data_IF_620392157753
#
_entry.id   IF_620392157753
#
_cell.length_a   1.000
_cell.length_b   1.000
_cell.length_c   1.000
_cell.angle_alpha   90.00
_cell.angle_beta   90.00
_cell.angle_gamma   90.00
#
_symmetry.space_group_name_H-M   'P 1'
#
loop_
_entity.id
_entity.type
_entity.pdbx_description
1 polymer ?
2 non-polymer ?
3 non-polymer ?
4 non-polymer ?
5 non-polymer ?
6 water ?
#
# COMPACT_ATOMS: atom_id res chain seq x y z
N UNK A 19 -7.72 22.90 -8.18
CA UNK A 19 -6.48 23.68 -8.07
C UNK A 19 -5.22 22.80 -7.85
N UNK A 20 -5.29 21.78 -6.99
CA UNK A 20 -4.18 20.85 -6.83
C UNK A 20 -4.58 19.47 -7.35
N UNK A 21 -3.85 18.99 -8.36
CA UNK A 21 -3.99 17.63 -8.90
C UNK A 21 -2.81 16.82 -8.37
N UNK A 22 -3.04 16.02 -7.35
CA UNK A 22 -1.96 15.23 -6.78
C UNK A 22 -1.55 14.09 -7.72
N UNK A 23 -0.25 13.87 -7.82
CA UNK A 23 0.32 12.84 -8.69
C UNK A 23 0.70 11.65 -7.81
N UNK A 24 0.10 10.48 -8.07
CA UNK A 24 0.44 9.25 -7.37
C UNK A 24 1.22 8.32 -8.28
N UNK A 25 2.32 7.76 -7.75
CA UNK A 25 3.10 6.77 -8.45
C UNK A 25 3.23 5.52 -7.58
N UNK A 26 3.25 4.38 -8.27
CA UNK A 26 3.45 3.06 -7.66
C UNK A 26 4.71 2.47 -8.27
N UNK A 27 5.67 2.10 -7.40
CA UNK A 27 6.97 1.62 -7.81
C UNK A 27 7.13 0.19 -7.30
N UNK A 28 7.32 -0.75 -8.22
CA UNK A 28 7.60 -2.12 -7.85
C UNK A 28 9.10 -2.36 -7.90
N UNK A 29 9.62 -2.95 -6.83
CA UNK A 29 11.07 -3.17 -6.70
C UNK A 29 11.35 -4.65 -6.51
N UNK A 30 12.13 -5.25 -7.43
CA UNK A 30 12.37 -6.67 -7.38
C UNK A 30 11.17 -7.47 -7.88
N UNK A 31 11.26 -8.79 -7.79
CA UNK A 31 10.34 -9.64 -8.50
C UNK A 31 8.93 -9.54 -7.96
N UNK A 32 8.79 -9.67 -6.65
CA UNK A 32 7.46 -9.62 -6.06
C UNK A 32 6.80 -8.27 -6.29
N UNK A 33 7.55 -7.20 -6.10
CA UNK A 33 7.01 -5.86 -6.34
C UNK A 33 6.58 -5.67 -7.78
N UNK A 34 7.37 -6.17 -8.71
CA UNK A 34 6.99 -6.00 -10.10
C UNK A 34 5.86 -6.93 -10.51
N UNK A 35 5.75 -8.10 -9.86
CA UNK A 35 4.55 -8.93 -10.00
C UNK A 35 3.31 -8.15 -9.59
N UNK A 36 3.37 -7.50 -8.43
CA UNK A 36 2.22 -6.73 -7.97
C UNK A 36 1.88 -5.61 -8.95
N UNK A 37 2.90 -4.92 -9.45
CA UNK A 37 2.65 -3.86 -10.41
C UNK A 37 1.98 -4.42 -11.64
N UNK A 38 2.50 -5.53 -12.17
CA UNK A 38 1.93 -6.15 -13.35
C UNK A 38 0.49 -6.54 -13.12
N UNK A 39 0.19 -7.13 -11.96
CA UNK A 39 -1.18 -7.53 -11.69
C UNK A 39 -2.09 -6.33 -11.50
N UNK A 40 -1.59 -5.24 -10.92
CA UNK A 40 -2.42 -4.05 -10.77
C UNK A 40 -2.70 -3.39 -12.12
N UNK A 41 -1.70 -3.33 -13.00
CA UNK A 41 -1.93 -2.83 -14.33
C UNK A 41 -2.98 -3.67 -15.06
N UNK A 42 -2.90 -5.00 -14.93
CA UNK A 42 -3.90 -5.87 -15.55
C UNK A 42 -5.29 -5.56 -15.02
N UNK A 43 -5.42 -5.47 -13.68
CA UNK A 43 -6.70 -5.13 -13.08
C UNK A 43 -7.22 -3.80 -13.61
N UNK A 44 -6.32 -2.85 -13.88
CA UNK A 44 -6.72 -1.54 -14.36
C UNK A 44 -6.70 -0.49 -13.26
N UNK A 45 -5.73 0.41 -13.34
CA UNK A 45 -5.68 1.60 -12.52
C UNK A 45 -5.65 2.81 -13.45
N UNK A 46 -6.09 3.96 -12.93
CA UNK A 46 -6.17 5.18 -13.72
C UNK A 46 -5.74 6.37 -12.87
N UNK A 47 -5.08 7.33 -13.52
CA UNK A 47 -4.40 8.48 -12.93
C UNK A 47 -3.16 8.09 -12.13
N UNK A 48 -2.83 6.80 -12.03
CA UNK A 48 -1.65 6.34 -11.32
C UNK A 48 -0.58 5.98 -12.34
N UNK A 49 0.66 6.42 -12.11
CA UNK A 49 1.78 6.05 -12.95
C UNK A 49 2.57 4.94 -12.27
N UNK A 50 3.00 3.97 -13.07
CA UNK A 50 3.72 2.81 -12.57
C UNK A 50 5.17 2.84 -13.00
N UNK A 51 6.04 2.43 -12.09
CA UNK A 51 7.47 2.34 -12.35
C UNK A 51 7.93 0.97 -11.90
N UNK A 52 8.70 0.28 -12.76
CA UNK A 52 9.25 -1.04 -12.47
C UNK A 52 10.76 -0.91 -12.34
N UNK A 53 11.30 -1.39 -11.22
CA UNK A 53 12.73 -1.37 -10.92
C UNK A 53 13.19 -2.78 -10.63
N UNK A 54 14.25 -3.25 -11.29
CA UNK A 54 14.78 -4.58 -11.02
C UNK A 54 16.21 -4.68 -11.53
N UNK A 55 16.95 -5.60 -10.93
CA UNK A 55 18.24 -6.06 -11.43
C UNK A 55 18.06 -7.07 -12.56
N UNK A 56 17.00 -7.84 -12.52
CA UNK A 56 16.77 -8.96 -13.43
C UNK A 56 16.20 -8.41 -14.74
N UNK A 57 17.03 -8.34 -15.77
CA UNK A 57 16.57 -7.76 -17.03
C UNK A 57 15.54 -8.60 -17.74
N UNK A 58 15.60 -9.93 -17.57
CA UNK A 58 14.59 -10.79 -18.17
C UNK A 58 13.22 -10.48 -17.58
N UNK A 59 13.16 -10.37 -16.26
CA UNK A 59 11.88 -10.02 -15.63
C UNK A 59 11.44 -8.62 -16.02
N UNK A 60 12.38 -7.69 -16.11
CA UNK A 60 11.99 -6.34 -16.44
C UNK A 60 11.44 -6.24 -17.85
N UNK A 61 11.97 -7.04 -18.80
CA UNK A 61 11.44 -7.03 -20.15
C UNK A 61 9.97 -7.42 -20.18
N UNK A 62 9.51 -8.16 -19.17
CA UNK A 62 8.12 -8.60 -19.15
C UNK A 62 7.21 -7.66 -18.38
N UNK A 63 7.74 -6.59 -17.82
CA UNK A 63 6.93 -5.65 -17.05
C UNK A 63 5.99 -4.90 -17.97
N UNK A 64 4.79 -4.66 -17.48
CA UNK A 64 3.80 -3.86 -18.20
C UNK A 64 3.89 -2.39 -17.84
N UNK A 65 4.81 -2.01 -16.99
CA UNK A 65 4.93 -0.63 -16.55
C UNK A 65 5.48 0.27 -17.65
N UNK A 66 4.96 1.51 -17.69
CA UNK A 66 5.39 2.52 -18.67
C UNK A 66 6.85 2.88 -18.50
N UNK A 67 7.35 2.84 -17.27
CA UNK A 67 8.66 3.34 -16.91
C UNK A 67 9.41 2.20 -16.25
N UNK A 68 10.54 1.82 -16.83
CA UNK A 68 11.31 0.67 -16.37
C UNK A 68 12.74 1.11 -16.12
N UNK A 69 13.29 0.74 -14.98
CA UNK A 69 14.65 1.11 -14.62
C UNK A 69 15.39 -0.17 -14.28
N UNK A 70 16.38 -0.52 -15.09
CA UNK A 70 17.23 -1.65 -14.77
C UNK A 70 18.36 -1.11 -13.91
N UNK A 71 18.51 -1.63 -12.72
CA UNK A 71 19.55 -1.18 -11.80
C UNK A 71 20.61 -2.27 -11.70
N UNK A 72 21.86 -1.85 -11.47
CA UNK A 72 22.92 -2.80 -11.19
C UNK A 72 23.37 -3.66 -12.35
N UNK A 73 23.31 -3.17 -13.57
CA UNK A 73 23.66 -4.06 -14.68
C UNK A 73 25.11 -4.48 -14.60
N UNK A 74 26.00 -3.58 -14.19
CA UNK A 74 27.40 -3.93 -14.06
C UNK A 74 27.64 -4.86 -12.88
N UNK A 75 26.85 -4.75 -11.82
CA UNK A 75 27.03 -5.61 -10.68
C UNK A 75 26.55 -7.03 -10.96
N UNK A 76 25.42 -7.17 -11.67
CA UNK A 76 24.74 -8.44 -11.81
C UNK A 76 24.73 -9.01 -13.20
N UNK A 77 25.20 -8.25 -14.21
CA UNK A 77 25.10 -8.62 -15.62
C UNK A 77 23.67 -8.92 -16.04
N UNK A 78 22.70 -8.28 -15.39
CA UNK A 78 21.32 -8.39 -15.77
C UNK A 78 20.60 -9.55 -15.13
N UNK A 79 21.32 -10.32 -14.33
CA UNK A 79 20.73 -11.32 -13.49
C UNK A 79 20.17 -10.61 -12.26
N UNK A 80 19.49 -11.36 -11.43
CA UNK A 80 19.10 -10.79 -10.17
C UNK A 80 20.27 -10.68 -9.22
N UNK A 81 19.91 -10.37 -7.98
CA UNK A 81 20.85 -10.19 -6.90
C UNK A 81 21.21 -11.48 -6.19
N UNK A 82 20.57 -12.59 -6.53
CA UNK A 82 20.94 -13.87 -5.89
C UNK A 82 20.72 -13.89 -4.40
N UNK A 83 19.68 -13.23 -3.94
CA UNK A 83 19.33 -13.15 -2.53
C UNK A 83 20.33 -12.36 -1.69
N UNK A 84 21.20 -11.52 -2.31
CA UNK A 84 22.16 -10.73 -1.57
C UNK A 84 21.65 -9.29 -1.47
N UNK A 85 21.10 -8.85 -0.32
CA UNK A 85 20.54 -7.50 -0.30
C UNK A 85 21.56 -6.41 -0.46
N UNK A 86 22.83 -6.66 -0.10
CA UNK A 86 23.83 -5.62 -0.31
C UNK A 86 23.98 -5.29 -1.78
N UNK A 87 23.73 -6.27 -2.66
CA UNK A 87 23.78 -6.01 -4.10
C UNK A 87 22.59 -5.19 -4.54
N UNK A 88 21.40 -5.49 -4.02
CA UNK A 88 20.26 -4.66 -4.37
C UNK A 88 20.42 -3.23 -3.87
N UNK A 89 20.97 -3.05 -2.67
CA UNK A 89 21.20 -1.72 -2.12
C UNK A 89 22.20 -0.95 -2.98
N UNK A 90 23.32 -1.59 -3.32
CA UNK A 90 24.33 -0.88 -4.11
C UNK A 90 23.80 -0.60 -5.52
N UNK A 91 23.04 -1.54 -6.09
CA UNK A 91 22.43 -1.32 -7.40
C UNK A 91 21.51 -0.09 -7.39
N UNK A 92 20.68 0.04 -6.36
CA UNK A 92 19.81 1.21 -6.32
C UNK A 92 20.60 2.51 -6.14
N UNK A 93 21.59 2.52 -5.25
CA UNK A 93 22.36 3.71 -4.98
C UNK A 93 23.09 4.18 -6.23
N UNK A 94 23.58 3.23 -7.04
CA UNK A 94 24.28 3.61 -8.26
C UNK A 94 23.35 4.18 -9.33
N UNK A 95 22.06 3.87 -9.26
CA UNK A 95 21.05 4.37 -10.18
C UNK A 95 20.20 5.48 -9.58
N UNK A 96 20.70 6.16 -8.54
CA UNK A 96 19.91 7.19 -7.88
C UNK A 96 19.38 8.22 -8.86
N UNK A 97 20.23 8.73 -9.76
CA UNK A 97 19.75 9.78 -10.66
C UNK A 97 18.61 9.29 -11.55
N UNK A 98 18.68 8.05 -12.04
CA UNK A 98 17.58 7.56 -12.88
C UNK A 98 16.32 7.39 -12.07
N UNK A 99 16.45 6.94 -10.84
CA UNK A 99 15.29 6.78 -9.97
C UNK A 99 14.70 8.16 -9.64
N UNK A 100 15.56 9.13 -9.32
CA UNK A 100 15.07 10.50 -9.06
C UNK A 100 14.28 11.00 -10.25
N UNK A 101 14.81 10.82 -11.46
CA UNK A 101 14.16 11.36 -12.65
C UNK A 101 12.79 10.73 -12.86
N UNK A 102 12.67 9.43 -12.55
CA UNK A 102 11.40 8.75 -12.74
C UNK A 102 10.38 9.18 -11.71
N UNK A 103 10.84 9.56 -10.51
CA UNK A 103 9.92 9.95 -9.45
C UNK A 103 9.51 11.41 -9.56
N UNK A 104 10.38 12.26 -10.12
CA UNK A 104 10.20 13.70 -9.98
C UNK A 104 8.80 14.14 -10.35
N UNK A 105 8.16 14.86 -9.43
CA UNK A 105 6.83 15.40 -9.66
C UNK A 105 5.75 14.66 -8.91
N UNK A 106 6.06 13.49 -8.39
CA UNK A 106 5.10 12.73 -7.60
C UNK A 106 4.83 13.46 -6.30
N UNK A 107 3.55 13.53 -5.93
CA UNK A 107 3.19 13.97 -4.60
C UNK A 107 3.13 12.82 -3.63
N UNK A 108 2.87 11.61 -4.13
CA UNK A 108 2.78 10.42 -3.28
C UNK A 108 3.37 9.25 -4.05
N UNK A 109 4.22 8.47 -3.37
CA UNK A 109 4.85 7.31 -3.95
C UNK A 109 4.58 6.11 -3.08
N UNK A 110 4.06 5.04 -3.69
CA UNK A 110 3.94 3.75 -3.01
C UNK A 110 5.05 2.85 -3.53
N UNK A 111 5.85 2.30 -2.62
CA UNK A 111 6.93 1.39 -2.96
C UNK A 111 6.49 -0.01 -2.52
N UNK A 112 6.40 -0.93 -3.48
CA UNK A 112 5.99 -2.28 -3.14
C UNK A 112 7.07 -3.28 -3.52
N UNK A 113 7.29 -4.23 -2.62
CA UNK A 113 8.41 -5.13 -2.75
C UNK A 113 8.17 -6.36 -1.89
N UNK A 114 8.72 -7.49 -2.29
CA UNK A 114 8.80 -8.66 -1.42
C UNK A 114 10.09 -8.68 -0.63
N UNK A 115 10.03 -8.65 0.69
CA UNK A 115 11.26 -8.70 1.46
C UNK A 115 11.76 -10.13 1.60
N UNK A 116 13.08 -10.28 1.63
CA UNK A 116 13.71 -11.59 1.81
C UNK A 116 14.70 -11.95 0.72
N UNK A 117 14.50 -11.44 -0.50
CA UNK A 117 15.40 -11.64 -1.60
C UNK A 117 16.47 -10.58 -1.57
N UNK A 118 17.15 -10.43 -2.70
CA UNK A 118 18.24 -9.48 -2.73
C UNK A 118 17.86 -8.11 -3.27
N UNK A 119 17.02 -8.09 -4.30
CA UNK A 119 16.73 -6.80 -4.94
C UNK A 119 15.72 -5.99 -4.14
N UNK A 120 14.54 -6.53 -3.89
CA UNK A 120 13.58 -5.83 -3.04
C UNK A 120 14.16 -5.45 -1.69
N UNK A 121 14.74 -6.41 -0.98
CA UNK A 121 15.21 -6.16 0.37
C UNK A 121 16.17 -4.99 0.40
N UNK A 122 17.14 -5.00 -0.51
CA UNK A 122 18.18 -3.98 -0.51
C UNK A 122 17.82 -2.68 -1.23
N UNK A 123 17.14 -2.80 -2.35
CA UNK A 123 16.84 -1.63 -3.15
C UNK A 123 15.59 -0.89 -2.73
N UNK A 124 14.57 -1.58 -2.22
CA UNK A 124 13.36 -0.85 -1.92
C UNK A 124 13.57 0.23 -0.87
N UNK A 125 14.39 0.04 0.19
CA UNK A 125 14.57 1.15 1.15
C UNK A 125 15.30 2.32 0.53
N UNK A 126 16.17 2.05 -0.45
CA UNK A 126 16.85 3.14 -1.13
C UNK A 126 15.86 3.92 -1.97
N UNK A 127 15.02 3.21 -2.72
CA UNK A 127 14.00 3.86 -3.53
C UNK A 127 13.10 4.71 -2.66
N UNK A 128 12.67 4.16 -1.52
CA UNK A 128 11.82 4.93 -0.62
C UNK A 128 12.51 6.18 -0.08
N UNK A 129 13.78 6.05 0.33
CA UNK A 129 14.57 7.20 0.77
C UNK A 129 14.63 8.28 -0.32
N UNK A 130 14.87 7.87 -1.57
CA UNK A 130 14.93 8.84 -2.68
C UNK A 130 13.58 9.53 -2.85
N UNK A 131 12.50 8.75 -2.82
CA UNK A 131 11.20 9.36 -3.01
C UNK A 131 10.93 10.39 -1.92
N UNK A 132 11.26 10.08 -0.68
CA UNK A 132 10.98 11.00 0.41
C UNK A 132 11.86 12.23 0.31
N UNK A 133 13.11 12.05 -0.12
CA UNK A 133 14.01 13.18 -0.34
C UNK A 133 13.58 14.02 -1.52
N UNK A 134 12.85 13.45 -2.47
CA UNK A 134 12.28 14.17 -3.60
C UNK A 134 10.98 14.90 -3.25
N UNK A 135 10.53 14.83 -1.99
CA UNK A 135 9.34 15.52 -1.55
C UNK A 135 8.05 14.72 -1.55
N UNK A 136 8.10 13.45 -1.90
CA UNK A 136 6.87 12.66 -2.01
C UNK A 136 6.53 12.08 -0.66
N UNK A 137 5.25 12.11 -0.34
CA UNK A 137 4.73 11.28 0.74
C UNK A 137 4.94 9.82 0.36
N UNK A 138 5.71 9.09 1.16
CA UNK A 138 6.23 7.79 0.73
C UNK A 138 5.68 6.68 1.61
N UNK A 139 4.99 5.74 0.96
CA UNK A 139 4.32 4.63 1.62
C UNK A 139 4.91 3.33 1.10
N UNK A 140 5.32 2.46 2.02
CA UNK A 140 5.83 1.14 1.66
C UNK A 140 4.75 0.11 1.90
N UNK A 141 4.57 -0.81 0.96
CA UNK A 141 3.71 -1.98 1.13
C UNK A 141 4.54 -3.19 0.75
N UNK A 142 4.98 -3.95 1.75
CA UNK A 142 5.95 -5.02 1.53
C UNK A 142 5.44 -6.31 2.15
N UNK A 143 5.91 -7.45 1.61
CA UNK A 143 5.59 -8.74 2.20
C UNK A 143 6.78 -9.27 3.00
N UNK A 144 6.50 -10.08 3.97
CA UNK A 144 7.48 -10.94 4.62
C UNK A 144 7.36 -12.35 4.08
N UNK A 145 8.43 -13.13 4.03
CA UNK A 145 8.37 -14.43 3.34
C UNK A 145 7.57 -15.47 4.12
N UNK A 146 7.17 -16.52 3.42
CA UNK A 146 6.53 -17.67 4.06
C UNK A 146 7.51 -18.31 5.03
N UNK A 147 7.00 -18.81 6.15
CA UNK A 147 7.86 -19.56 7.07
C UNK A 147 8.55 -20.73 6.37
N UNK A 148 7.89 -21.36 5.37
CA UNK A 148 8.52 -22.49 4.72
C UNK A 148 9.73 -22.08 3.89
N UNK A 149 9.93 -20.79 3.66
CA UNK A 149 11.16 -20.35 3.02
C UNK A 149 12.37 -20.34 3.97
N UNK A 150 12.17 -20.53 5.27
CA UNK A 150 13.27 -20.75 6.19
C UNK A 150 13.66 -19.52 6.98
N UNK A 151 14.46 -19.75 8.03
CA UNK A 151 14.77 -18.68 8.97
C UNK A 151 15.71 -17.64 8.37
N UNK A 152 16.66 -18.05 7.53
CA UNK A 152 17.56 -17.08 6.93
C UNK A 152 16.78 -16.04 6.11
N UNK A 153 15.87 -16.49 5.26
CA UNK A 153 15.04 -15.58 4.47
C UNK A 153 14.26 -14.65 5.38
N UNK A 154 13.69 -15.19 6.46
CA UNK A 154 12.91 -14.38 7.38
C UNK A 154 13.77 -13.32 8.07
N UNK A 155 14.99 -13.68 8.47
CA UNK A 155 15.89 -12.73 9.11
C UNK A 155 16.31 -11.62 8.14
N UNK A 156 16.69 -12.01 6.92
CA UNK A 156 17.00 -11.02 5.89
C UNK A 156 15.82 -10.09 5.65
N UNK A 157 14.63 -10.68 5.53
CA UNK A 157 13.44 -9.87 5.35
C UNK A 157 13.23 -8.90 6.51
N UNK A 158 13.40 -9.36 7.74
CA UNK A 158 13.21 -8.50 8.89
C UNK A 158 14.14 -7.29 8.86
N UNK A 159 15.38 -7.50 8.38
CA UNK A 159 16.30 -6.37 8.23
C UNK A 159 15.81 -5.41 7.16
N UNK A 160 15.27 -5.96 6.06
CA UNK A 160 14.66 -5.12 5.04
C UNK A 160 13.49 -4.31 5.58
N UNK A 161 12.64 -4.94 6.39
CA UNK A 161 11.50 -4.20 6.95
C UNK A 161 12.00 -3.06 7.81
N UNK A 162 13.05 -3.30 8.61
CA UNK A 162 13.53 -2.24 9.49
C UNK A 162 14.11 -1.10 8.68
N UNK A 163 14.82 -1.43 7.60
CA UNK A 163 15.35 -0.41 6.71
C UNK A 163 14.23 0.35 6.01
N UNK A 164 13.18 -0.35 5.59
CA UNK A 164 12.03 0.32 4.98
C UNK A 164 11.41 1.30 5.97
N UNK A 165 11.19 0.85 7.21
CA UNK A 165 10.53 1.69 8.21
C UNK A 165 11.31 2.97 8.43
N UNK A 166 12.64 2.89 8.35
CA UNK A 166 13.52 4.04 8.52
C UNK A 166 13.43 5.00 7.35
N UNK A 167 12.97 4.54 6.19
CA UNK A 167 13.02 5.32 4.97
C UNK A 167 11.68 5.86 4.54
N UNK A 168 10.56 5.24 4.93
CA UNK A 168 9.25 5.64 4.44
C UNK A 168 8.60 6.60 5.43
N UNK A 169 7.48 7.20 5.00
CA UNK A 169 6.60 7.87 5.93
C UNK A 169 5.75 6.85 6.68
N UNK A 170 5.15 5.91 5.95
CA UNK A 170 4.32 4.86 6.57
C UNK A 170 4.60 3.53 5.90
N UNK A 171 4.43 2.46 6.67
CA UNK A 171 4.75 1.13 6.19
C UNK A 171 3.63 0.16 6.50
N UNK A 172 3.20 -0.57 5.48
CA UNK A 172 2.24 -1.68 5.61
C UNK A 172 3.00 -2.96 5.30
N UNK A 173 3.01 -3.88 6.25
CA UNK A 173 3.67 -5.16 6.09
C UNK A 173 2.62 -6.25 5.99
N UNK A 174 2.72 -7.08 4.96
CA UNK A 174 1.84 -8.22 4.73
C UNK A 174 2.67 -9.50 4.93
N UNK A 175 2.50 -10.24 6.02
CA UNK A 175 3.24 -11.50 6.15
C UNK A 175 2.64 -12.53 5.22
N UNK A 176 3.44 -13.11 4.36
CA UNK A 176 2.88 -14.07 3.42
C UNK A 176 2.25 -15.25 4.12
N UNK A 177 2.71 -15.58 5.34
CA UNK A 177 2.05 -16.64 6.10
C UNK A 177 0.57 -16.38 6.27
N UNK A 178 0.13 -15.12 6.30
CA UNK A 178 -1.30 -14.89 6.45
C UNK A 178 -2.08 -15.34 5.23
N UNK A 179 -1.43 -15.50 4.07
CA UNK A 179 -2.15 -16.02 2.91
C UNK A 179 -2.61 -17.45 3.16
N UNK A 180 -1.88 -18.20 3.99
CA UNK A 180 -2.26 -19.56 4.33
C UNK A 180 -3.53 -19.59 5.15
N UNK A 181 -3.94 -18.46 5.71
CA UNK A 181 -5.18 -18.37 6.50
C UNK A 181 -6.41 -18.11 5.63
N UNK A 182 -6.23 -17.75 4.36
CA UNK A 182 -7.35 -17.36 3.50
C UNK A 182 -7.54 -18.28 2.31
N UNK A 183 -6.75 -19.34 2.18
CA UNK A 183 -6.92 -20.31 1.11
C UNK A 183 -7.53 -21.57 1.66
N UNK A 184 -8.18 -22.30 0.76
CA UNK A 184 -8.45 -23.70 1.02
C UNK A 184 -7.37 -24.53 0.32
N UNK A 185 -7.51 -25.85 0.44
CA UNK A 185 -6.44 -26.72 -0.04
C UNK A 185 -6.23 -26.58 -1.54
N UNK A 186 -7.21 -26.07 -2.29
CA UNK A 186 -7.08 -25.96 -3.74
C UNK A 186 -6.88 -24.56 -4.27
N UNK A 187 -6.95 -23.52 -3.45
CA UNK A 187 -6.88 -22.16 -3.97
C UNK A 187 -5.61 -21.97 -4.77
N UNK A 188 -5.67 -21.54 -6.03
CA UNK A 188 -4.41 -21.33 -6.75
C UNK A 188 -3.55 -20.27 -6.09
N UNK A 189 -2.24 -20.49 -6.18
CA UNK A 189 -1.31 -19.52 -5.62
C UNK A 189 -1.54 -18.13 -6.20
N UNK A 190 -1.82 -18.03 -7.50
CA UNK A 190 -2.00 -16.72 -8.10
C UNK A 190 -3.24 -16.01 -7.53
N UNK A 191 -4.30 -16.76 -7.21
CA UNK A 191 -5.47 -16.16 -6.59
C UNK A 191 -5.13 -15.64 -5.20
N UNK A 192 -4.35 -16.40 -4.43
CA UNK A 192 -3.90 -15.92 -3.14
C UNK A 192 -3.07 -14.66 -3.28
N UNK A 193 -2.16 -14.63 -4.27
CA UNK A 193 -1.32 -13.46 -4.42
C UNK A 193 -2.13 -12.24 -4.78
N UNK A 194 -3.24 -12.42 -5.52
CA UNK A 194 -4.07 -11.27 -5.85
C UNK A 194 -4.76 -10.69 -4.61
N UNK A 195 -5.04 -11.53 -3.62
CA UNK A 195 -5.61 -11.01 -2.37
C UNK A 195 -4.63 -10.12 -1.63
N UNK A 196 -3.34 -10.50 -1.64
CA UNK A 196 -2.34 -9.61 -1.05
C UNK A 196 -2.21 -8.34 -1.87
N UNK A 197 -2.31 -8.44 -3.20
CA UNK A 197 -2.20 -7.24 -4.03
C UNK A 197 -3.31 -6.24 -3.72
N UNK A 198 -4.47 -6.74 -3.33
CA UNK A 198 -5.60 -5.85 -3.10
C UNK A 198 -5.29 -4.84 -2.01
N UNK A 199 -4.40 -5.16 -1.08
CA UNK A 199 -4.11 -4.25 0.02
C UNK A 199 -3.56 -2.96 -0.57
N UNK A 200 -2.55 -3.08 -1.42
CA UNK A 200 -1.98 -1.94 -2.08
C UNK A 200 -2.95 -1.31 -3.08
N UNK A 201 -3.55 -2.13 -3.94
CA UNK A 201 -4.43 -1.62 -4.98
C UNK A 201 -5.58 -0.82 -4.39
N UNK A 202 -6.27 -1.38 -3.40
CA UNK A 202 -7.41 -0.66 -2.83
C UNK A 202 -6.98 0.55 -2.01
N UNK A 203 -5.80 0.50 -1.40
CA UNK A 203 -5.32 1.68 -0.69
C UNK A 203 -5.03 2.83 -1.64
N UNK A 204 -4.31 2.54 -2.73
CA UNK A 204 -4.04 3.54 -3.77
C UNK A 204 -5.35 4.07 -4.31
N UNK A 205 -6.29 3.18 -4.63
CA UNK A 205 -7.56 3.63 -5.19
C UNK A 205 -8.31 4.52 -4.22
N UNK A 206 -8.28 4.18 -2.94
CA UNK A 206 -8.98 4.96 -1.95
C UNK A 206 -8.44 6.37 -1.87
N UNK A 207 -7.12 6.50 -1.98
CA UNK A 207 -6.55 7.84 -1.93
C UNK A 207 -6.84 8.58 -3.22
N UNK A 208 -6.70 7.90 -4.36
CA UNK A 208 -7.05 8.53 -5.63
C UNK A 208 -8.48 9.05 -5.63
N UNK A 209 -9.42 8.27 -5.09
CA UNK A 209 -10.81 8.69 -5.08
C UNK A 209 -11.02 9.88 -4.16
N UNK A 210 -10.35 9.85 -3.00
CA UNK A 210 -10.43 10.96 -2.06
C UNK A 210 -9.99 12.26 -2.70
N UNK A 211 -8.87 12.22 -3.43
CA UNK A 211 -8.33 13.41 -4.08
C UNK A 211 -9.23 13.90 -5.20
N UNK A 212 -9.76 12.98 -6.00
CA UNK A 212 -10.48 13.37 -7.20
C UNK A 212 -11.88 13.89 -6.91
N UNK A 213 -12.48 13.46 -5.81
CA UNK A 213 -13.90 13.64 -5.57
C UNK A 213 -14.07 14.64 -4.45
N UNK A 214 -14.87 15.68 -4.68
CA UNK A 214 -15.20 16.61 -3.61
C UNK A 214 -16.22 15.96 -2.69
N UNK A 215 -15.95 15.99 -1.39
CA UNK A 215 -16.86 15.43 -0.42
C UNK A 215 -17.75 16.48 0.20
N UNK A 216 -18.85 16.01 0.81
CA UNK A 216 -19.68 16.92 1.59
C UNK A 216 -18.96 17.39 2.86
N UNK A 217 -18.38 16.46 3.60
CA UNK A 217 -17.34 16.77 4.58
C UNK A 217 -16.04 16.37 3.89
N UNK A 218 -15.31 17.36 3.42
CA UNK A 218 -14.30 17.11 2.41
C UNK A 218 -12.91 16.89 3.01
N UNK A 219 -12.29 15.76 2.64
CA UNK A 219 -10.90 15.50 2.99
C UNK A 219 -10.06 15.75 1.75
N UNK A 220 -8.83 16.21 1.97
CA UNK A 220 -7.96 16.61 0.87
C UNK A 220 -6.61 15.92 1.02
N UNK A 221 -5.74 16.11 0.03
CA UNK A 221 -4.43 15.48 0.13
C UNK A 221 -3.64 16.00 1.32
N UNK A 222 -3.87 17.25 1.75
CA UNK A 222 -3.17 17.70 2.95
C UNK A 222 -3.57 16.86 4.16
N UNK A 223 -4.81 16.41 4.22
CA UNK A 223 -5.20 15.53 5.33
C UNK A 223 -4.52 14.16 5.25
N UNK A 224 -4.32 13.64 4.04
CA UNK A 224 -3.60 12.39 3.88
C UNK A 224 -2.18 12.57 4.39
N UNK A 225 -1.56 13.67 4.01
CA UNK A 225 -0.20 13.92 4.49
C UNK A 225 -0.15 14.01 6.01
N UNK A 226 -1.15 14.64 6.63
CA UNK A 226 -1.11 14.78 8.09
C UNK A 226 -1.23 13.42 8.76
N UNK A 227 -2.05 12.54 8.22
CA UNK A 227 -2.22 11.24 8.86
C UNK A 227 -1.05 10.32 8.56
N UNK A 228 -0.38 10.49 7.42
CA UNK A 228 0.65 9.52 7.02
C UNK A 228 2.08 10.00 7.19
N UNK A 229 2.33 11.29 7.21
CA UNK A 229 3.72 11.76 7.18
C UNK A 229 4.45 11.35 8.46
N UNK A 230 5.60 10.69 8.29
CA UNK A 230 6.49 10.31 9.40
C UNK A 230 5.77 9.57 10.53
N UNK A 231 4.99 8.54 10.19
CA UNK A 231 4.17 7.85 11.18
C UNK A 231 4.54 6.40 11.48
N UNK A 232 5.32 5.74 10.64
CA UNK A 232 5.72 4.36 10.93
C UNK A 232 4.68 3.38 10.42
N UNK A 233 4.23 2.49 11.28
CA UNK A 233 3.32 1.44 10.82
C UNK A 233 1.97 2.03 10.46
N UNK A 234 1.30 1.37 9.52
CA UNK A 234 0.00 1.86 9.08
C UNK A 234 -0.89 0.69 8.73
N UNK A 235 -2.20 0.99 8.73
CA UNK A 235 -3.23 0.16 8.17
C UNK A 235 -3.98 0.96 7.11
N UNK A 236 -4.27 0.31 5.98
CA UNK A 236 -5.08 0.87 4.91
C UNK A 236 -6.12 -0.16 4.50
N UNK A 237 -7.39 0.19 4.65
CA UNK A 237 -8.46 -0.77 4.44
C UNK A 237 -9.70 -0.12 3.84
N UNK A 238 -10.44 -0.95 3.08
CA UNK A 238 -11.70 -0.54 2.48
C UNK A 238 -12.75 -1.60 2.77
N UNK A 239 -13.94 -1.16 3.10
CA UNK A 239 -15.06 -2.06 3.28
C UNK A 239 -16.26 -1.54 2.52
N UNK A 240 -17.01 -2.46 1.92
CA UNK A 240 -18.23 -2.12 1.19
C UNK A 240 -19.36 -2.99 1.66
N UNK A 241 -20.54 -2.41 1.84
CA UNK A 241 -21.67 -3.19 2.31
C UNK A 241 -22.97 -2.54 1.87
N UNK A 242 -24.04 -3.32 1.90
CA UNK A 242 -25.37 -2.82 1.61
C UNK A 242 -26.33 -3.37 2.66
N UNK A 243 -27.49 -2.74 2.74
CA UNK A 243 -28.59 -3.29 3.50
C UNK A 243 -28.57 -2.84 4.95
N UNK A 244 -29.27 -3.60 5.77
CA UNK A 244 -29.32 -3.29 7.19
C UNK A 244 -27.92 -3.43 7.78
N UNK A 245 -27.57 -2.47 8.64
CA UNK A 245 -26.29 -2.46 9.31
C UNK A 245 -25.12 -2.26 8.36
N UNK A 246 -25.36 -1.67 7.18
CA UNK A 246 -24.29 -1.52 6.19
C UNK A 246 -23.11 -0.72 6.74
N UNK A 247 -23.37 0.35 7.49
CA UNK A 247 -22.27 1.22 7.89
C UNK A 247 -21.34 0.49 8.86
N UNK A 248 -21.91 -0.15 9.87
CA UNK A 248 -21.12 -0.97 10.80
C UNK A 248 -20.39 -2.08 10.03
N UNK A 249 -21.10 -2.78 9.15
CA UNK A 249 -20.49 -3.90 8.43
C UNK A 249 -19.34 -3.42 7.56
N UNK A 250 -19.53 -2.31 6.84
CA UNK A 250 -18.45 -1.80 5.98
C UNK A 250 -17.27 -1.33 6.81
N UNK A 251 -17.54 -0.69 7.95
CA UNK A 251 -16.45 -0.21 8.80
C UNK A 251 -15.68 -1.39 9.39
N UNK A 252 -16.37 -2.42 9.85
CA UNK A 252 -15.67 -3.60 10.34
C UNK A 252 -14.80 -4.22 9.25
N UNK A 253 -15.29 -4.26 8.01
CA UNK A 253 -14.49 -4.83 6.94
C UNK A 253 -13.24 -4.00 6.69
N UNK A 254 -13.36 -2.67 6.75
CA UNK A 254 -12.23 -1.79 6.46
C UNK A 254 -11.07 -2.01 7.42
N UNK A 255 -11.34 -2.42 8.65
CA UNK A 255 -10.30 -2.49 9.68
C UNK A 255 -9.90 -3.92 10.05
N UNK A 256 -10.42 -4.95 9.36
CA UNK A 256 -10.31 -6.32 9.87
C UNK A 256 -9.69 -7.29 8.87
N UNK A 257 -8.79 -6.83 8.02
CA UNK A 257 -8.18 -7.72 7.03
C UNK A 257 -7.37 -8.81 7.73
N UNK A 258 -7.53 -10.08 7.33
CA UNK A 258 -6.69 -11.14 7.91
C UNK A 258 -5.26 -11.14 7.43
N UNK A 259 -4.86 -10.22 6.55
CA UNK A 259 -3.55 -10.26 5.94
C UNK A 259 -2.53 -9.32 6.59
N UNK A 260 -2.91 -8.58 7.60
CA UNK A 260 -2.06 -7.49 8.07
C UNK A 260 -1.25 -7.90 9.29
N UNK A 261 -0.03 -7.39 9.33
CA UNK A 261 0.82 -7.46 10.52
C UNK A 261 0.34 -6.42 11.55
N UNK A 262 0.04 -5.22 11.10
CA UNK A 262 -0.44 -4.13 11.94
C UNK A 262 -1.96 -4.09 11.87
N UNK A 263 -2.63 -4.56 12.93
CA UNK A 263 -4.07 -4.42 13.06
C UNK A 263 -4.43 -2.99 13.48
N UNK A 264 -5.75 -2.75 13.61
CA UNK A 264 -6.24 -1.44 14.03
C UNK A 264 -5.97 -1.15 15.48
N UNK A 265 -5.70 -2.17 16.29
CA UNK A 265 -5.60 -1.96 17.73
C UNK A 265 -4.38 -1.10 18.05
N UNK A 266 -4.60 -0.03 18.82
CA UNK A 266 -3.55 0.90 19.18
C UNK A 266 -3.47 2.13 18.30
N UNK A 267 -4.23 2.17 17.21
CA UNK A 267 -4.20 3.33 16.32
C UNK A 267 -4.53 4.59 17.09
N UNK A 268 -3.69 5.60 16.92
CA UNK A 268 -3.94 6.90 17.53
C UNK A 268 -4.46 7.94 16.55
N UNK A 269 -4.22 7.76 15.25
CA UNK A 269 -4.75 8.66 14.24
C UNK A 269 -5.41 7.89 13.12
N UNK A 270 -6.55 8.40 12.65
CA UNK A 270 -7.32 7.72 11.62
C UNK A 270 -7.86 8.74 10.65
N UNK A 271 -7.73 8.44 9.37
CA UNK A 271 -8.48 9.12 8.33
C UNK A 271 -9.56 8.14 7.86
N UNK A 272 -10.82 8.53 8.00
CA UNK A 272 -11.94 7.70 7.59
C UNK A 272 -12.82 8.49 6.67
N UNK A 273 -13.09 7.92 5.52
CA UNK A 273 -14.00 8.51 4.56
C UNK A 273 -15.13 7.54 4.29
N UNK A 274 -16.35 8.06 4.34
CA UNK A 274 -17.55 7.28 4.08
C UNK A 274 -18.22 7.84 2.83
N UNK A 275 -18.44 6.96 1.85
CA UNK A 275 -19.10 7.32 0.61
C UNK A 275 -20.42 6.56 0.56
N UNK A 276 -21.51 7.27 0.25
CA UNK A 276 -22.80 6.65 0.09
C UNK A 276 -23.64 7.48 -0.85
N UNK A 277 -24.87 7.02 -1.06
CA UNK A 277 -25.84 7.75 -1.84
C UNK A 277 -26.54 8.81 -1.00
N UNK A 278 -27.64 9.34 -1.56
CA UNK A 278 -28.33 10.41 -0.85
C UNK A 278 -28.96 9.92 0.45
N UNK A 279 -29.05 8.61 0.64
CA UNK A 279 -29.62 8.06 1.87
C UNK A 279 -28.64 8.02 3.06
N UNK A 280 -27.38 8.42 2.86
CA UNK A 280 -26.37 8.31 3.92
C UNK A 280 -26.82 9.07 5.15
N UNK A 281 -27.01 8.35 6.26
CA UNK A 281 -27.55 9.00 7.44
C UNK A 281 -26.46 9.44 8.43
N UNK A 282 -26.78 10.48 9.19
CA UNK A 282 -25.87 10.91 10.24
C UNK A 282 -25.68 9.80 11.27
N UNK A 283 -26.77 9.14 11.65
CA UNK A 283 -26.68 8.07 12.63
C UNK A 283 -25.69 7.00 12.19
N UNK A 284 -25.74 6.59 10.92
CA UNK A 284 -24.88 5.50 10.50
C UNK A 284 -23.46 5.95 10.33
N UNK A 285 -23.24 7.23 10.00
CA UNK A 285 -21.87 7.75 9.98
C UNK A 285 -21.26 7.68 11.38
N UNK A 286 -22.03 8.07 12.40
CA UNK A 286 -21.52 7.94 13.76
C UNK A 286 -21.24 6.48 14.12
N UNK A 287 -22.14 5.56 13.73
CA UNK A 287 -21.92 4.15 14.07
C UNK A 287 -20.61 3.66 13.51
N UNK A 288 -20.33 4.01 12.25
CA UNK A 288 -19.10 3.63 11.59
C UNK A 288 -17.90 4.21 12.31
N UNK A 289 -17.96 5.51 12.63
CA UNK A 289 -16.85 6.14 13.35
C UNK A 289 -16.62 5.47 14.70
N UNK A 290 -17.71 5.08 15.37
CA UNK A 290 -17.59 4.44 16.67
C UNK A 290 -16.96 3.06 16.58
N UNK A 291 -17.30 2.30 15.54
CA UNK A 291 -16.67 1.00 15.30
C UNK A 291 -15.16 1.16 15.24
N UNK A 292 -14.70 2.19 14.54
CA UNK A 292 -13.26 2.37 14.38
C UNK A 292 -12.63 2.83 15.69
N UNK A 293 -13.24 3.82 16.35
CA UNK A 293 -12.73 4.29 17.63
C UNK A 293 -12.64 3.14 18.64
N UNK A 294 -13.70 2.32 18.72
CA UNK A 294 -13.74 1.24 19.70
C UNK A 294 -12.75 0.12 19.40
N UNK A 295 -12.56 -0.23 18.12
CA UNK A 295 -11.62 -1.29 17.77
C UNK A 295 -10.19 -0.84 18.03
N UNK A 296 -9.91 0.45 17.82
CA UNK A 296 -8.59 0.96 18.15
C UNK A 296 -8.28 0.82 19.63
N UNK A 297 -9.31 0.85 20.49
CA UNK A 297 -9.09 0.78 21.92
C UNK A 297 -8.22 1.93 22.39
N UNK A 298 -8.34 3.06 21.70
CA UNK A 298 -7.56 4.27 21.98
C UNK A 298 -8.47 5.47 21.81
N UNK A 299 -8.06 6.60 22.37
CA UNK A 299 -8.62 7.88 21.92
C UNK A 299 -7.99 8.20 20.58
N UNK A 300 -8.77 8.12 19.52
CA UNK A 300 -8.27 8.24 18.17
C UNK A 300 -8.47 9.67 17.69
N UNK A 301 -7.41 10.28 17.15
CA UNK A 301 -7.53 11.56 16.45
C UNK A 301 -8.03 11.27 15.04
N UNK A 302 -9.31 11.53 14.81
CA UNK A 302 -9.92 11.17 13.56
C UNK A 302 -10.01 12.38 12.64
N UNK A 303 -9.73 12.15 11.37
CA UNK A 303 -10.05 13.09 10.30
C UNK A 303 -11.13 12.39 9.50
N UNK A 304 -12.35 12.91 9.61
CA UNK A 304 -13.55 12.27 9.12
C UNK A 304 -14.05 12.98 7.89
N UNK A 305 -14.38 12.19 6.86
CA UNK A 305 -14.94 12.72 5.65
C UNK A 305 -16.16 11.94 5.20
N UNK A 306 -16.96 12.58 4.36
CA UNK A 306 -18.11 11.94 3.74
C UNK A 306 -18.24 12.43 2.31
N UNK A 307 -18.68 11.53 1.45
CA UNK A 307 -18.88 11.80 0.05
C UNK A 307 -20.25 11.28 -0.29
N UNK A 308 -21.06 12.09 -0.97
CA UNK A 308 -22.37 11.66 -1.42
C UNK A 308 -22.24 11.40 -2.91
N UNK A 309 -22.28 10.11 -3.28
CA UNK A 309 -22.27 9.70 -4.67
C UNK A 309 -23.67 9.23 -5.03
N UNK A 310 -24.48 10.05 -5.69
CA UNK A 310 -25.86 9.62 -5.96
C UNK A 310 -25.95 8.41 -6.87
N UNK A 311 -24.91 8.11 -7.65
CA UNK A 311 -24.94 6.89 -8.45
C UNK A 311 -25.12 5.67 -7.55
N UNK A 312 -24.44 5.66 -6.40
CA UNK A 312 -24.65 4.60 -5.44
C UNK A 312 -26.10 4.58 -4.99
N UNK A 313 -26.64 3.38 -4.78
CA UNK A 313 -27.99 3.23 -4.27
C UNK A 313 -27.95 2.86 -2.81
N UNK A 314 -27.95 1.56 -2.51
CA UNK A 314 -27.92 1.07 -1.14
C UNK A 314 -26.51 0.75 -0.66
N UNK A 315 -25.50 0.95 -1.49
CA UNK A 315 -24.14 0.62 -1.12
C UNK A 315 -23.50 1.75 -0.31
N UNK A 316 -22.67 1.37 0.65
CA UNK A 316 -21.85 2.31 1.40
C UNK A 316 -20.42 1.78 1.39
N UNK A 317 -19.47 2.71 1.28
CA UNK A 317 -18.06 2.38 1.20
C UNK A 317 -17.35 3.15 2.32
N UNK A 318 -16.60 2.43 3.16
CA UNK A 318 -15.80 3.03 4.21
C UNK A 318 -14.34 2.79 3.90
N UNK A 319 -13.55 3.87 3.83
CA UNK A 319 -12.10 3.77 3.67
C UNK A 319 -11.43 4.25 4.95
N UNK A 320 -10.42 3.52 5.38
CA UNK A 320 -9.72 3.80 6.63
C UNK A 320 -8.22 3.79 6.36
N UNK A 321 -7.55 4.85 6.80
CA UNK A 321 -6.12 4.87 6.97
C UNK A 321 -5.84 5.11 8.43
N UNK A 322 -5.10 4.21 9.07
CA UNK A 322 -4.81 4.30 10.49
C UNK A 322 -3.31 4.29 10.72
N UNK A 323 -2.85 5.20 11.57
CA UNK A 323 -1.45 5.36 11.94
C UNK A 323 -1.35 5.69 13.42
N UNK A 324 -0.14 6.05 13.86
CA UNK A 324 0.03 6.47 15.22
C UNK A 324 0.13 5.31 16.18
N UNK A 325 0.75 4.22 15.73
CA UNK A 325 1.00 3.07 16.57
C UNK A 325 2.35 3.24 17.26
X LIG B 1 14.01 -10.23 -5.57
X LIG B 1 13.64 -10.03 -7.02
X LIG B 1 15.42 -10.62 -5.41
X LIG B 1 13.77 -9.03 -4.75
X LIG B 1 13.16 -11.40 -4.85
X LIG B 1 11.60 -11.61 -5.00
X LIG B 1 11.29 -12.42 -6.23
X LIG B 1 10.84 -10.35 -4.87
X LIG B 1 11.32 -12.54 -3.70
X LIG B 1 11.36 -11.91 -2.43
X LIG B 1 10.24 -12.53 -1.57
X LIG B 1 9.00 -12.00 -2.03
X LIG B 1 10.08 -14.05 -1.69
X LIG B 1 10.88 -14.73 -0.74
X LIG B 1 8.62 -14.31 -1.43
X LIG B 1 8.37 -14.41 -0.02
X LIG B 1 7.96 -13.04 -1.88
X LIG B 1 7.29 -12.99 -3.19
X LIG B 1 7.85 -13.00 -4.45
X LIG B 1 6.92 -12.80 -5.40
X LIG B 1 5.74 -12.63 -4.72
X LIG B 1 4.37 -12.33 -5.10
X LIG B 1 4.02 -12.20 -6.30
X LIG B 1 3.46 -12.19 -4.11
X LIG B 1 3.77 -12.31 -2.82
X LIG B 1 2.78 -12.17 -1.90
X LIG B 1 5.01 -12.56 -2.38
X LIG B 1 6.01 -12.71 -3.30
X LIG B 1 10.49 -12.30 -0.53
X LIG B 1 10.42 -14.41 -2.67
X LIG B 1 11.36 -15.45 -1.18
X LIG B 1 8.27 -15.23 -1.92
X LIG B 1 7.71 -15.09 0.15
X LIG B 1 7.20 -12.92 -1.09
X LIG B 1 8.90 -13.14 -4.64
X LIG B 1 2.48 -11.99 -4.37
X LIG B 1 3.02 -12.23 -0.95
X LIG B 1 1.83 -11.98 -2.18
X LIG C 1 -11.61 15.54 -1.82
X LIG D 1 16.69 -11.83 -6.34
X LIG D 1 15.51 -12.23 -7.64
X LIG D 1 17.87 -11.56 -5.06
X LIG D 1 16.15 -13.21 -5.38
X LIG D 1 17.24 -10.41 -7.30
X LIG E 1 14.08 -11.29 -8.71
#
# INVERSE_FOLDING_TARGET
MGSSHHHHHHSSGLVPRGSHMATLKVIGVGGGGNNAVNRMIDHGMNNVEFIAINTDGQALNLSKAESKIQIGEKLTRGLGAGANPEIGKKAAEESREQIEDAIQGADMVFVTSGMGGGTGTGAAPVVAKIAKEMGALTVGVVTRPFSFEGRKRQTQAAAGVEAMKAAVDTLIVIPNDRLLDIVDKSTPMMEAFKEADNVLRQGVQGISDLIAVSGEVNLDFADVKTIMSNQGSALMGIGVSSGENRAVEAAKKAISSPLLETSIVGAQGVLMNITGGESLSLFEAQEAADIVQDAADEDVNMIFGTVINPELQDEIVVTVIATGFD
GDP PB O1B O2B O3B O3A PA O1A O2A O5' C5' C4' O4' C3' O3' C2' O2' C1' N9 C8 N7 C5 C6 O6 N1 C2 N2 N3 C4 H4' H3' HO3' H2' HO2' H1' H8 HN1 HN21 HN22
K K
ALF AL F1 F2 F3 F4
MG MG
#
